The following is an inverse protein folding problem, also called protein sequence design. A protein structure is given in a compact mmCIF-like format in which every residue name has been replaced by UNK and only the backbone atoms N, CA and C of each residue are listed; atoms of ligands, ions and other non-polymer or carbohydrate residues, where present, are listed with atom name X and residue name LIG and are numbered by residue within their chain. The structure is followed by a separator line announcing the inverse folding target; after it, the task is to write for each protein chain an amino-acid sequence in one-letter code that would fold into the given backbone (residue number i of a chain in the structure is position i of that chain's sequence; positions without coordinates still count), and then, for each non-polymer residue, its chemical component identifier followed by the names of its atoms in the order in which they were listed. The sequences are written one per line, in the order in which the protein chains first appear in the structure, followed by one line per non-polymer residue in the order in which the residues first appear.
data_IF_573537326799
#
_entry.id   IF_573537326799
#
_cell.length_a   1.000
_cell.length_b   1.000
_cell.length_c   1.000
_cell.angle_alpha   90.00
_cell.angle_beta   90.00
_cell.angle_gamma   90.00
#
_symmetry.space_group_name_H-M   'P 1'
#
loop_
_entity.id
_entity.type
_entity.pdbx_description
1 polymer ?
#
# COMPACT_ATOMS: atom_id res chain seq x y z
N UNK A 1 -23.44 66.92 -25.57
CA UNK A 1 -23.36 65.27 -25.73
C UNK A 1 -22.46 64.62 -25.51
N UNK A 2 -22.61 64.35 -23.84
CA UNK A 2 -21.65 63.67 -23.04
C UNK A 2 -20.99 62.31 -22.92
N UNK A 3 -19.91 61.74 -23.33
CA UNK A 3 -19.79 60.07 -23.56
C UNK A 3 -19.34 59.92 -22.40
N UNK A 4 -20.41 58.80 -21.95
CA UNK A 4 -19.83 58.49 -20.60
C UNK A 4 -19.12 57.22 -20.83
N UNK A 5 -17.36 57.22 -20.58
CA UNK A 5 -16.52 55.91 -20.74
C UNK A 5 -16.86 55.12 -19.23
N UNK A 6 -17.58 53.92 -19.38
CA UNK A 6 -17.89 52.88 -18.11
C UNK A 6 -15.98 51.94 -18.25
N UNK A 7 -15.36 52.14 -17.27
CA UNK A 7 -14.13 51.43 -17.19
C UNK A 7 -14.82 50.02 -16.13
N UNK A 8 -14.91 48.83 -17.28
CA UNK A 8 -14.97 47.97 -16.64
C UNK A 8 -13.90 47.32 -16.05
N UNK A 9 -13.52 47.41 -14.45
CA UNK A 9 -12.58 46.70 -13.93
C UNK A 9 -12.28 45.09 -13.86
N UNK A 10 -11.47 44.36 -14.32
CA UNK A 10 -11.53 42.56 -14.91
C UNK A 10 -10.95 42.45 -13.32
N UNK A 11 -11.69 41.99 -12.74
CA UNK A 11 -11.43 41.39 -11.13
C UNK A 11 -10.58 39.68 -11.74
N UNK A 12 -9.68 39.89 -11.53
CA UNK A 12 -8.80 38.42 -11.48
C UNK A 12 -9.00 37.44 -10.21
N UNK A 13 -9.36 36.29 -10.28
CA UNK A 13 -9.54 36.06 -8.91
C UNK A 13 -7.71 35.96 -8.71
N UNK A 14 -7.55 35.99 -7.22
CA UNK A 14 -6.07 35.55 -6.92
C UNK A 14 -5.80 33.59 -6.36
N UNK A 15 -5.34 33.46 -7.94
CA UNK A 15 -4.55 31.25 -7.23
C UNK A 15 -3.88 32.00 -5.98
N UNK A 16 -4.47 31.56 -5.03
CA UNK A 16 -3.61 30.94 -3.49
C UNK A 16 -2.62 29.81 -3.63
N UNK A 17 -2.07 29.83 -3.77
CA UNK A 17 -1.24 28.40 -4.20
C UNK A 17 -1.83 27.33 -2.73
N UNK A 18 -1.99 26.60 -2.88
CA UNK A 18 -2.75 25.42 -1.98
C UNK A 18 -1.59 24.84 -1.30
N UNK A 19 -0.68 25.55 -0.07
CA UNK A 19 -0.13 25.00 0.80
C UNK A 19 -0.36 23.30 1.13
N UNK A 20 -0.30 22.23 -0.13
CA UNK A 20 0.04 21.03 0.69
C UNK A 20 0.92 20.99 2.52
N UNK A 21 -0.11 20.49 3.13
CA UNK A 21 0.70 20.74 4.35
C UNK A 21 1.27 19.08 4.20
N UNK A 22 2.30 18.77 4.66
CA UNK A 22 3.05 17.87 5.05
C UNK A 22 2.55 16.59 6.03
N UNK A 23 2.73 15.07 4.86
CA UNK A 23 1.85 14.41 5.85
C UNK A 23 3.01 14.03 7.35
N UNK A 24 2.37 14.08 8.70
CA UNK A 24 2.70 13.93 9.64
C UNK A 24 2.61 12.36 9.74
N UNK A 25 3.76 12.09 9.93
CA UNK A 25 3.72 10.45 9.73
C UNK A 25 3.82 9.47 11.34
N UNK A 26 2.59 8.82 12.06
CA UNK A 26 2.53 8.16 13.52
C UNK A 26 2.94 6.68 13.00
N UNK A 27 3.83 6.46 14.40
CA UNK A 27 4.09 4.74 14.75
C UNK A 27 2.24 4.01 14.28
N UNK A 28 2.29 3.15 13.84
CA UNK A 28 1.55 2.05 12.98
C UNK A 28 0.40 2.50 11.80
N UNK A 29 1.49 3.72 11.29
CA UNK A 29 0.67 4.11 9.74
C UNK A 29 1.12 2.79 8.83
N UNK A 30 0.23 2.81 7.81
CA UNK A 30 0.45 2.04 6.61
C UNK A 30 0.75 2.88 5.48
N UNK A 31 1.66 2.52 5.14
CA UNK A 31 2.52 3.35 3.61
C UNK A 31 2.25 2.04 2.58
N UNK A 32 1.13 2.52 1.72
CA UNK A 32 0.62 2.09 0.52
C UNK A 32 1.43 2.86 -0.84
N UNK A 33 2.21 1.94 -1.49
CA UNK A 33 2.64 2.18 -2.22
C UNK A 33 2.20 2.15 -3.91
N UNK A 34 2.05 3.15 -5.07
CA UNK A 34 1.17 2.71 -5.86
C UNK A 34 1.63 1.92 -6.63
N UNK A 35 0.70 1.28 -7.83
CA UNK A 35 1.19 0.09 -8.79
C UNK A 35 2.01 1.05 -9.79
N UNK A 36 2.91 0.27 -10.14
CA UNK A 36 3.49 0.66 -11.22
C UNK A 36 2.75 -0.26 -12.94
N UNK A 37 3.40 0.15 -13.88
CA UNK A 37 2.71 -0.21 -15.28
C UNK A 37 2.99 -1.37 -15.97
N UNK A 38 4.21 -2.27 -15.23
CA UNK A 38 4.76 -3.30 -15.89
C UNK A 38 4.63 -4.92 -14.96
N UNK A 39 4.89 -5.89 -15.35
CA UNK A 39 5.44 -7.02 -14.19
C UNK A 39 4.46 -7.61 -13.51
N UNK A 40 4.98 -7.54 -12.71
CA UNK A 40 4.56 -8.01 -11.08
C UNK A 40 3.08 -6.89 -10.68
N UNK A 41 3.60 -5.73 -10.65
CA UNK A 41 3.38 -4.79 -10.12
C UNK A 41 1.83 -4.70 -10.78
N UNK A 42 1.65 -4.53 -12.59
CA UNK A 42 0.55 -4.69 -13.25
C UNK A 42 -0.13 -5.89 -13.42
N UNK A 43 0.75 -6.33 -13.44
CA UNK A 43 -0.10 -8.07 -12.88
C UNK A 43 -0.88 -7.83 -11.42
N UNK A 44 -0.88 -7.07 -10.45
CA UNK A 44 -1.43 -7.06 -8.79
C UNK A 44 -2.35 -6.22 -9.43
N UNK A 45 -2.38 -5.22 -10.22
CA UNK A 45 -3.19 -4.26 -10.31
C UNK A 45 -4.45 -4.81 -11.20
N UNK A 46 -3.64 -5.58 -11.78
CA UNK A 46 -4.89 -6.29 -13.07
C UNK A 46 -5.39 -7.17 -12.38
N UNK A 47 -5.44 -7.61 -11.11
CA UNK A 47 -6.12 -8.60 -10.26
C UNK A 47 -7.19 -8.06 -9.46
N UNK A 48 -6.49 -6.93 -8.94
CA UNK A 48 -6.94 -6.55 -7.35
C UNK A 48 -7.27 -5.16 -7.53
N UNK A 49 -6.88 -4.38 -8.59
CA UNK A 49 -7.16 -2.76 -8.20
C UNK A 49 -8.92 -2.59 -8.55
N UNK A 50 -9.27 -1.16 -8.37
CA UNK A 50 -10.28 -0.80 -8.10
C UNK A 50 -10.45 0.45 -9.65
N UNK A 51 -12.04 0.59 -10.77
CA UNK A 51 -11.43 1.27 -11.01
C UNK A 51 -12.00 2.82 -10.87
N UNK A 52 -11.58 4.04 -10.84
CA UNK A 52 -11.26 5.51 -10.27
C UNK A 52 -10.55 5.44 -9.06
N UNK A 53 -9.92 4.61 -8.11
CA UNK A 53 -9.18 4.92 -7.25
C UNK A 53 -7.72 4.27 -7.62
N UNK A 54 -6.97 5.34 -6.76
CA UNK A 54 -5.86 4.76 -6.36
C UNK A 54 -5.31 2.97 -6.58
N UNK A 55 -4.35 2.82 -7.01
CA UNK A 55 -3.75 1.07 -6.92
C UNK A 55 -2.76 0.80 -6.55
N UNK A 56 -2.83 0.23 -5.66
CA UNK A 56 -1.28 -0.25 -4.59
C UNK A 56 -1.00 -1.35 -5.26
N UNK A 57 0.37 -1.90 -4.95
CA UNK A 57 1.30 -3.00 -5.08
C UNK A 57 1.71 -3.28 -3.85
N UNK A 58 2.16 -2.35 -3.20
CA UNK A 58 2.78 -2.70 -2.04
C UNK A 58 2.40 -1.84 -0.44
N UNK A 59 2.66 -2.68 0.45
CA UNK A 59 2.49 -2.29 1.94
C UNK A 59 3.34 -2.08 3.03
N UNK A 60 3.37 -1.22 3.71
CA UNK A 60 4.24 -1.26 4.51
C UNK A 60 3.81 -0.73 6.11
N UNK A 61 4.51 -1.10 6.78
CA UNK A 61 4.12 -0.35 8.49
C UNK A 61 5.30 0.25 9.23
N UNK A 62 4.69 1.88 9.65
CA UNK A 62 5.64 2.39 10.12
C UNK A 62 5.60 2.30 11.73
N UNK A 63 7.19 1.88 12.14
CA UNK A 63 7.17 2.29 13.27
C UNK A 63 8.70 3.05 14.02
N UNK A 64 8.42 2.90 15.40
CA UNK A 64 9.31 3.96 16.33
C UNK A 64 10.78 3.20 15.83
N UNK A 65 12.12 4.32 15.70
CA UNK A 65 13.25 4.30 15.98
C UNK A 65 13.98 5.08 16.87
N UNK A 66 15.72 4.52 17.40
CA UNK A 66 16.53 5.69 17.85
C UNK A 66 16.42 7.07 17.03
N UNK A 67 16.78 6.94 15.93
CA UNK A 67 16.96 7.96 15.16
C UNK A 67 15.47 8.31 13.91
N UNK A 68 14.21 8.09 14.36
CA UNK A 68 13.46 8.84 13.42
C UNK A 68 12.55 7.55 13.09
N UNK A 69 12.44 6.94 12.28
CA UNK A 69 11.11 6.22 11.47
C UNK A 69 11.99 4.87 10.64
N UNK A 70 11.13 3.97 11.15
CA UNK A 70 11.82 2.63 10.53
C UNK A 70 10.21 2.50 9.87
N UNK A 71 10.53 1.50 8.63
CA UNK A 71 9.32 1.20 7.87
C UNK A 71 9.77 -0.81 8.06
N UNK A 72 8.67 -1.53 7.96
CA UNK A 72 8.16 -2.95 8.42
C UNK A 72 7.95 -3.25 7.29
N UNK A 73 8.54 -4.42 6.94
CA UNK A 73 7.40 -4.81 5.67
C UNK A 73 8.19 -5.84 4.99
N UNK A 74 7.70 -6.73 3.99
CA UNK A 74 8.22 -7.93 3.20
C UNK A 74 8.01 -7.37 1.32
N UNK A 75 9.45 -7.30 1.05
CA UNK A 75 9.62 -7.22 -0.66
C UNK A 75 10.60 -8.35 -1.29
N UNK A 76 10.93 -8.32 -2.37
CA UNK A 76 11.88 -9.16 -2.86
C UNK A 76 13.26 -9.78 -2.08
N UNK A 77 13.48 -8.88 -0.83
CA UNK A 77 15.12 -9.16 -0.10
C UNK A 77 14.25 -9.89 0.88
N UNK A 78 13.00 -9.80 1.07
CA UNK A 78 12.54 -10.83 2.52
C UNK A 78 11.76 -9.64 3.03
N UNK A 79 11.53 -10.13 4.47
CA UNK A 79 10.75 -9.69 5.87
C UNK A 79 12.08 -8.69 6.15
N UNK A 80 12.33 -7.27 5.98
CA UNK A 80 13.24 -6.38 6.42
C UNK A 80 12.61 -5.19 6.91
N UNK A 81 13.16 -4.54 7.43
CA UNK A 81 13.27 -3.33 8.02
C UNK A 81 14.38 -2.33 7.26
N UNK A 82 13.96 -0.98 6.79
CA UNK A 82 14.60 0.29 6.03
C UNK A 82 14.23 1.44 7.41
N UNK A 83 14.83 2.63 6.63
CA UNK A 83 14.94 3.79 7.20
C UNK A 83 13.36 4.28 6.41
N UNK A 84 12.44 5.26 6.95
CA UNK A 84 11.65 6.15 5.99
C UNK A 84 11.97 6.56 4.95
N UNK A 85 13.31 7.32 5.03
CA UNK A 85 13.92 8.26 3.95
C UNK A 85 14.37 6.64 2.76
N UNK A 86 14.91 6.11 3.32
CA UNK A 86 15.33 4.54 2.03
C UNK A 86 14.11 4.50 1.90
N UNK A 87 12.85 3.88 2.21
CA UNK A 87 11.71 3.79 1.74
C UNK A 87 11.10 4.51 0.79
N UNK A 88 10.75 6.41 0.99
CA UNK A 88 10.94 7.75 0.07
C UNK A 88 11.91 7.89 -1.32
N UNK A 89 12.84 7.29 -1.11
CA UNK A 89 13.89 7.42 -2.19
C UNK A 89 13.91 6.11 -3.20
N UNK A 90 13.41 5.01 -2.57
CA UNK A 90 13.06 3.40 -3.54
C UNK A 90 11.55 3.63 -4.24
N UNK A 91 10.75 4.48 -3.20
CA UNK A 91 9.39 4.80 -4.59
C UNK A 91 9.69 5.86 -5.60
N UNK A 92 10.06 6.74 -4.82
CA UNK A 92 10.66 7.81 -5.71
C UNK A 92 11.39 7.35 -6.89
N UNK A 93 12.44 6.64 -6.96
CA UNK A 93 13.50 6.18 -8.47
C UNK A 93 12.62 5.29 -8.80
N UNK A 94 11.41 4.42 -8.83
CA UNK A 94 10.41 4.09 -9.29
C UNK A 94 9.02 5.06 -9.82
N UNK A 95 9.16 6.05 -9.50
CA UNK A 95 8.33 7.21 -9.90
C UNK A 95 6.82 6.94 -9.60
N UNK A 96 6.83 6.08 -8.54
CA UNK A 96 5.82 6.15 -7.53
C UNK A 96 5.44 6.64 -6.44
N UNK A 97 4.18 6.57 -6.08
CA UNK A 97 3.77 7.85 -4.59
C UNK A 97 3.61 6.32 -3.85
N UNK A 98 3.79 7.36 -2.18
CA UNK A 98 3.32 6.49 -1.28
C UNK A 98 2.55 7.37 -0.89
N UNK A 99 1.34 6.39 -0.41
CA UNK A 99 0.07 7.18 0.32
C UNK A 99 0.02 6.69 1.95
N UNK A 100 0.07 7.22 3.27
CA UNK A 100 -0.40 7.09 4.30
C UNK A 100 -1.63 6.77 4.24
N UNK A 101 -1.87 5.69 4.98
CA UNK A 101 -3.10 5.29 5.81
C UNK A 101 -3.17 4.97 7.18
N UNK A 102 -3.96 5.05 8.13
CA UNK A 102 -4.13 5.57 9.53
C UNK A 102 -5.11 4.35 10.12
N UNK A 103 -4.66 3.89 10.73
CA UNK A 103 -5.94 3.16 12.15
C UNK A 103 -6.85 3.81 12.79
N UNK A 104 -8.49 4.27 12.17
CA UNK A 104 -8.93 4.86 13.20
C UNK A 104 -9.40 4.29 14.76
N UNK A 105 -9.57 5.16 15.41
CA UNK A 105 -9.58 4.68 16.82
C UNK A 105 -9.66 3.52 17.50
N UNK A 106 -10.93 2.96 17.33
CA UNK A 106 -10.62 1.53 18.45
C UNK A 106 -9.50 0.53 17.78
N UNK A 107 -8.88 0.55 16.56
CA UNK A 107 -7.82 -0.33 16.03
C UNK A 107 -6.63 -0.29 16.69
N UNK A 108 -6.59 1.34 17.16
CA UNK A 108 -5.05 1.77 17.76
C UNK A 108 -4.54 0.89 18.46
N UNK A 109 -5.50 0.67 19.53
CA UNK A 109 -5.19 -0.27 20.42
C UNK A 109 -4.03 -0.87 20.32
N UNK A 110 -3.78 -1.64 18.78
CA UNK A 110 -3.31 -2.65 18.34
C UNK A 110 -2.20 -2.63 17.93
N UNK A 111 -1.51 -1.50 17.99
CA UNK A 111 -0.49 -0.91 17.07
C UNK A 111 0.61 -1.43 17.67
N UNK A 112 1.05 -1.09 18.89
CA UNK A 112 2.11 -1.32 20.20
C UNK A 112 2.16 -3.29 19.87
N UNK A 113 1.77 -3.83 19.86
CA UNK A 113 1.89 -5.49 19.67
C UNK A 113 2.06 -5.74 18.05
N UNK A 114 1.32 -5.24 17.05
CA UNK A 114 1.51 -5.48 15.75
C UNK A 114 2.70 -4.95 15.44
N UNK A 115 3.54 -3.77 16.31
CA UNK A 115 4.92 -3.45 15.65
C UNK A 115 5.95 -4.52 16.15
N UNK A 116 5.73 -4.74 17.38
CA UNK A 116 6.85 -5.90 18.37
C UNK A 116 6.36 -7.34 17.53
N UNK A 117 4.98 -7.50 17.76
CA UNK A 117 5.15 -8.98 16.17
C UNK A 117 5.67 -8.69 14.99
N UNK A 118 5.60 -7.57 14.16
CA UNK A 118 6.43 -7.59 12.53
C UNK A 118 7.75 -7.82 13.23
N UNK A 119 8.00 -6.95 14.08
CA UNK A 119 9.97 -6.91 15.08
C UNK A 119 10.44 -8.59 14.67
N UNK A 120 9.24 -9.36 14.93
CA UNK A 120 10.09 -10.38 15.48
C UNK A 120 9.85 -11.50 13.87
N UNK A 121 8.98 -11.07 12.81
CA UNK A 121 8.99 -11.72 11.64
C UNK A 121 10.10 -11.33 10.83
N UNK A 122 11.05 -10.51 10.94
CA UNK A 122 12.15 -10.06 9.98
C UNK A 122 12.90 -11.03 9.76
N UNK A 123 13.62 -10.99 9.01
CA UNK A 123 14.48 -12.36 8.44
C UNK A 123 14.38 -13.27 7.32
N UNK A 124 12.91 -13.25 7.40
CA UNK A 124 11.62 -14.59 6.47
C UNK A 124 12.29 -14.06 4.92
N UNK A 125 12.42 -15.47 4.19
CA UNK A 125 12.59 -14.91 2.93
C UNK A 125 10.76 -14.55 2.08
N UNK A 126 10.78 -13.52 1.00
CA UNK A 126 9.63 -13.22 0.32
C UNK A 126 8.85 -14.04 -0.26
N UNK A 127 7.82 -14.71 0.29
CA UNK A 127 6.79 -15.61 -0.03
C UNK A 127 6.30 -15.16 -1.87
N UNK A 128 6.99 -15.19 -2.94
CA UNK A 128 6.90 -15.52 -4.29
C UNK A 128 5.13 -16.46 -4.77
N UNK A 129 4.70 -17.51 -4.00
CA UNK A 129 3.61 -17.79 -3.54
C UNK A 129 2.36 -17.46 -4.01
N UNK A 130 2.53 -16.41 -3.24
CA UNK A 130 1.07 -16.29 -2.13
C UNK A 130 0.05 -17.16 -1.61
N UNK A 131 0.66 -17.93 -1.12
CA UNK A 131 -0.06 -19.05 -0.33
C UNK A 131 0.26 -18.64 1.15
N UNK A 132 -0.55 -18.80 2.08
CA UNK A 132 0.15 -18.48 3.08
C UNK A 132 1.03 -19.81 3.95
N UNK A 133 2.38 -19.47 4.13
CA UNK A 133 2.81 -20.43 5.15
C UNK A 133 3.74 -19.40 5.94
N UNK A 134 4.18 -20.46 7.21
CA UNK A 134 5.16 -19.50 7.99
C UNK A 134 6.44 -19.54 7.77
N UNK A 135 6.98 -19.72 7.03
CA UNK A 135 8.68 -19.69 6.74
C UNK A 135 8.64 -18.39 5.99
N UNK A 136 7.90 -17.63 5.19
CA UNK A 136 8.09 -16.81 4.28
C UNK A 136 6.82 -15.60 4.18
N UNK A 137 6.67 -14.28 3.95
CA UNK A 137 5.79 -13.29 3.62
C UNK A 137 5.86 -12.53 2.53
N UNK A 138 4.37 -12.39 2.16
CA UNK A 138 4.17 -11.19 0.82
C UNK A 138 4.19 -9.82 1.56
N UNK A 139 4.16 -8.69 1.15
CA UNK A 139 4.05 -7.82 1.62
C UNK A 139 2.46 -7.31 2.44
N UNK A 140 1.32 -7.79 2.02
CA UNK A 140 0.00 -7.74 3.05
C UNK A 140 0.05 -8.57 3.47
N UNK A 141 0.18 -9.99 3.46
CA UNK A 141 0.84 -11.20 4.26
C UNK A 141 1.37 -10.85 6.02
N UNK A 142 2.52 -10.03 5.66
CA UNK A 142 3.27 -9.73 6.66
C UNK A 142 2.15 -8.51 7.68
N UNK A 143 1.56 -7.50 6.79
CA UNK A 143 0.72 -6.33 7.17
C UNK A 143 0.04 -7.46 8.55
N UNK A 144 -0.85 -8.04 7.63
CA UNK A 144 -2.13 -9.20 8.16
C UNK A 144 -1.74 -9.91 9.84
N UNK A 145 -0.55 -10.84 9.53
CA UNK A 145 -0.08 -10.67 10.41
C UNK A 145 0.34 -10.29 11.80
N UNK A 146 1.32 -9.21 11.33
CA UNK A 146 1.15 -8.05 12.32
C UNK A 146 0.06 -7.55 13.35
N UNK A 147 -0.91 -7.65 13.17
CA UNK A 147 -1.99 -7.23 13.48
C UNK A 147 -3.24 -8.41 13.47
N UNK A 148 -2.66 -10.09 13.42
CA UNK A 148 -3.85 -10.58 13.06
C UNK A 148 -4.17 -10.80 15.15
N UNK A 149 -3.55 -11.03 15.74
CA UNK A 149 -4.15 -10.98 17.00
C UNK A 149 -5.01 -9.90 17.29
N UNK A 150 -5.32 -9.08 16.84
CA UNK A 150 -5.91 -8.07 17.26
C UNK A 150 -7.45 -8.14 15.98
N UNK A 151 -7.57 -9.06 14.93
CA UNK A 151 -8.24 -9.13 14.49
C UNK A 151 -8.20 -7.88 13.47
N UNK A 152 -7.19 -7.16 13.25
CA UNK A 152 -7.73 -5.40 12.52
C UNK A 152 -8.14 -5.88 10.85
N UNK A 153 -6.95 -7.11 10.20
CA UNK A 153 -7.79 -7.16 8.76
C UNK A 153 -8.33 -8.65 8.68
N UNK A 154 -9.06 -8.41 7.92
CA UNK A 154 -9.74 -10.34 7.61
C UNK A 154 -8.77 -10.96 6.06
N UNK A 155 -8.64 -12.00 6.43
CA UNK A 155 -8.38 -12.56 4.88
C UNK A 155 -9.56 -13.05 4.11
N UNK A 156 -9.34 -12.77 3.34
CA UNK A 156 -10.11 -12.80 2.09
C UNK A 156 -9.91 -14.13 1.17
N UNK A 157 -10.77 -14.43 0.27
CA UNK A 157 -10.74 -15.60 -0.75
C UNK A 157 -9.12 -14.77 -2.08
N UNK A 158 -8.49 -14.79 -1.69
CA UNK A 158 -7.47 -14.56 -3.10
C UNK A 158 -7.67 -15.39 -4.36
N UNK A 159 -7.73 -14.41 -5.34
CA UNK A 159 -7.59 -15.05 -6.78
C UNK A 159 -7.06 -13.95 -7.76
N UNK A 160 -6.62 -14.86 -8.64
CA UNK A 160 -5.44 -13.93 -9.86
C UNK A 160 -5.91 -13.64 -10.99
N UNK A 161 -7.59 -13.37 -10.96
CA UNK A 161 -8.31 -13.19 -12.36
C UNK A 161 -8.58 -11.22 -12.21
N UNK A 162 -8.55 -11.15 -13.22
CA UNK A 162 -9.29 -9.66 -13.56
C UNK A 162 -10.50 -9.58 -13.20
N UNK A 163 -10.73 -8.75 -12.32
CA UNK A 163 -12.69 -8.51 -12.26
C UNK A 163 -13.93 -8.48 -13.23
N UNK A 164 -13.28 -7.86 -14.79
CA UNK A 164 -14.05 -7.47 -15.25
C UNK A 164 -14.10 -8.69 -16.23
N UNK A 165 -13.22 -9.26 -16.76
CA UNK A 165 -12.51 -10.28 -18.29
C UNK A 165 -12.62 -11.39 -17.64
N UNK A 166 -12.02 -11.72 -16.68
CA UNK A 166 -11.66 -13.04 -15.67
C UNK A 166 -11.09 -13.84 -16.35
N UNK A 167 -9.66 -12.94 -17.12
CA UNK A 167 -8.64 -13.88 -17.30
C UNK A 167 -7.69 -13.03 -16.17
N UNK A 168 -7.06 -14.44 -16.62
CA UNK A 168 -5.43 -14.54 -15.72
C UNK A 168 -4.29 -14.03 -16.10
N UNK A 169 -4.04 -12.45 -15.99
CA UNK A 169 -2.68 -12.51 -16.67
C UNK A 169 -1.54 -13.37 -16.45
N UNK A 170 -0.92 -12.97 -18.04
CA UNK A 170 0.29 -13.90 -18.19
C UNK A 170 1.30 -13.80 -17.37
N UNK A 171 1.72 -13.16 -16.64
CA UNK A 171 2.58 -12.76 -15.64
C UNK A 171 2.79 -14.29 -14.75
N UNK A 172 1.23 -14.21 -14.15
CA UNK A 172 0.98 -15.15 -13.08
C UNK A 172 1.23 -16.44 -13.66
N UNK A 173 0.12 -16.74 -15.09
CA UNK A 173 0.59 -18.25 -15.54
C UNK A 173 1.97 -18.50 -15.93
N UNK A 174 2.81 -17.48 -15.86
CA UNK A 174 4.17 -17.73 -16.27
C UNK A 174 4.87 -17.77 -14.89
N UNK A 175 4.79 -17.11 -14.01
CA UNK A 175 5.73 -17.16 -12.59
C UNK A 175 4.91 -18.63 -11.85
N UNK A 176 3.62 -19.46 -11.92
CA UNK A 176 3.08 -20.82 -11.44
C UNK A 176 3.89 -21.26 -12.22
N UNK A 177 3.68 -21.24 -13.70
CA UNK A 177 4.12 -22.47 -14.71
C UNK A 177 5.88 -22.84 -14.08
N UNK A 178 6.68 -21.32 -13.62
CA UNK A 178 7.86 -21.64 -13.12
C UNK A 178 7.79 -22.31 -12.16
N UNK A 179 7.12 -22.39 -10.92
CA UNK A 179 6.84 -23.12 -10.20
C UNK A 179 6.58 -24.57 -10.02
N UNK A 180 6.21 -24.90 -11.37
CA UNK A 180 5.19 -26.56 -10.89
C UNK A 180 4.16 -26.18 -10.73
N UNK A 181 3.04 -25.02 -10.41
CA UNK A 181 2.02 -25.28 -10.21
C UNK A 181 1.21 -24.18 -10.79
N UNK A 182 -0.14 -24.91 -10.87
CA UNK A 182 -1.16 -24.33 -11.10
C UNK A 182 -1.49 -22.67 -10.77
N UNK A 183 -1.94 -21.92 -11.15
CA UNK A 183 -2.33 -20.64 -10.86
C UNK A 183 -3.52 -20.59 -9.39
N UNK A 184 -3.62 -20.30 -8.34
CA UNK A 184 -3.92 -20.52 -7.07
C UNK A 184 -4.98 -19.81 -7.02
N UNK A 185 -6.73 -20.10 -6.92
CA UNK A 185 -7.61 -19.43 -6.71
C UNK A 185 -8.29 -19.80 -4.78
N UNK A 186 -8.85 -18.46 -5.13
CA UNK A 186 -9.86 -18.60 -3.92
C UNK A 186 -9.02 -18.79 -2.47
N UNK A 187 -7.52 -18.73 -2.63
CA UNK A 187 -7.18 -19.77 -1.28
C UNK A 187 -7.16 -18.16 0.00
N UNK A 188 -7.03 -18.39 1.30
CA UNK A 188 -7.44 -16.92 2.00
C UNK A 188 -5.92 -16.64 2.03
N UNK A 189 -6.46 -15.12 1.68
CA UNK A 189 -5.06 -13.98 1.50
C UNK A 189 -5.46 -12.71 2.28
N UNK A 190 -4.49 -11.87 1.36
CA UNK A 190 -4.90 -9.96 1.48
C UNK A 190 -4.27 -10.04 0.52
N UNK A 191 -4.61 -8.78 -0.25
CA UNK A 191 -3.68 -7.78 -0.86
C UNK A 191 -3.36 -6.21 -0.87
N UNK A 192 -2.79 -5.30 -0.88
CA UNK A 192 -3.19 -4.20 -0.52
C UNK A 192 -4.36 -3.36 -1.00
N UNK A 193 -4.61 -3.42 -2.26
CA UNK A 193 -5.99 -2.80 -2.70
C UNK A 193 -7.14 -3.08 -1.58
N UNK A 194 -7.31 -4.58 -1.55
CA UNK A 194 -8.41 -5.07 -0.94
C UNK A 194 -7.88 -4.59 1.07
N UNK A 195 -6.68 -4.44 1.19
CA UNK A 195 -5.86 -4.04 2.19
C UNK A 195 -6.65 -2.45 2.57
N UNK A 196 -6.09 -1.34 1.76
CA UNK A 196 -5.84 -0.26 1.67
C UNK A 196 -7.60 0.18 1.30
N UNK A 197 -8.98 -0.71 0.97
CA UNK A 197 -10.40 -0.13 1.39
C UNK A 197 -10.43 -0.51 2.30
N UNK A 198 -10.34 -1.83 3.21
CA UNK A 198 -10.34 -1.75 5.09
C UNK A 198 -11.07 -0.65 5.80
N UNK A 199 -12.51 -0.29 5.98
CA UNK A 199 -13.23 0.45 7.00
C UNK A 199 -13.14 1.10 8.17
N UNK A 200 -11.69 -0.15 8.65
CA UNK A 200 -10.92 0.20 9.38
C UNK A 200 -9.35 1.40 9.23
N UNK A 201 -9.40 1.51 8.24
CA UNK A 201 -7.99 2.52 7.88
C UNK A 201 -8.70 4.00 7.26
N UNK A 202 -8.13 5.26 7.66
CA UNK A 202 -8.29 6.29 7.10
C UNK A 202 -7.03 6.88 6.13
N UNK A 203 -7.55 6.89 5.21
CA UNK A 203 -6.54 8.02 4.22
C UNK A 203 -6.23 9.27 4.79
N UNK A 204 -4.72 9.50 5.09
CA UNK A 204 -3.98 10.79 5.52
C UNK A 204 -3.82 12.18 4.25
N UNK A 205 -2.98 10.92 4.03
CA UNK A 205 -2.40 11.99 2.27
C UNK A 205 -1.40 11.49 1.84
N UNK A 206 -0.48 11.81 0.67
CA UNK A 206 0.47 11.19 -0.17
C UNK A 206 1.42 11.84 0.88
N UNK A 207 2.75 10.89 1.11
CA UNK A 207 4.27 11.42 1.36
C UNK A 207 4.90 12.14 0.61
N UNK A 208 5.31 13.44 0.54
CA UNK A 208 6.22 13.87 0.02
C UNK A 208 7.46 13.50 0.12
#
# INVERSE_FOLDING_TARGET
MHRLLLLIGLLLPALWPAVALAVDVHEGDLLFVTAGRSGLSAAIDDATGTQGAPSFDHVALVASAPKGWEVLHADEKGSRRQSLTEFQQDAQAKQRQIVVYRLRAPQQAAIKDAVATARTMLGKPYNTSYVLNEDSYYCSDFIERAFRAHRVFALQPMNFRNPQTEQIAQHWVDLYRGMGMDVPQDQPGTNPNGMSAAPVLQRIGVLE
#
